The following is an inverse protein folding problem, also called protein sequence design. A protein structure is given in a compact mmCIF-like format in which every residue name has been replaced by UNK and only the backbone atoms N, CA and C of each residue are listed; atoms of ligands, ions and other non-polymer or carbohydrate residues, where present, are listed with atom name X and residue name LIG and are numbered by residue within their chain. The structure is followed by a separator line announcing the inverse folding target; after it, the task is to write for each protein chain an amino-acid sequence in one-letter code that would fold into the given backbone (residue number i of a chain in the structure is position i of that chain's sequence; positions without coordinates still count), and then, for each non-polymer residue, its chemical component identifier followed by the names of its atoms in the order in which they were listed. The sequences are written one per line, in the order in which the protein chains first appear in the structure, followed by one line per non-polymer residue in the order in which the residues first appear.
data_IF_235416450277
#
_entry.id   IF_235416450277
#
_cell.length_a   1.000
_cell.length_b   1.000
_cell.length_c   1.000
_cell.angle_alpha   90.00
_cell.angle_beta   90.00
_cell.angle_gamma   90.00
#
_symmetry.space_group_name_H-M   'P 1'
#
loop_
_entity.id
_entity.type
_entity.pdbx_description
1 polymer ?
#
# COMPACT_ATOMS: atom_id res chain seq x y z
N UNK A 1 -13.58 42.34 48.82
CA UNK A 1 -14.48 40.97 49.20
C UNK A 1 -14.76 40.34 47.96
N UNK A 2 -15.47 38.66 48.01
CA UNK A 2 -14.15 37.87 48.48
C UNK A 2 -14.08 36.62 48.50
N UNK A 3 -13.04 35.93 48.48
CA UNK A 3 -13.27 34.57 47.56
C UNK A 3 -14.41 33.66 48.09
N UNK A 4 -14.43 32.68 47.15
CA UNK A 4 -14.59 31.39 47.70
C UNK A 4 -14.25 30.75 46.64
N UNK A 5 -13.10 29.67 46.72
CA UNK A 5 -12.31 28.36 45.91
C UNK A 5 -13.23 27.61 45.86
N UNK A 6 -13.38 27.05 45.44
CA UNK A 6 -13.76 25.18 45.62
C UNK A 6 -12.64 24.35 44.65
N UNK A 7 -12.73 23.09 45.07
CA UNK A 7 -11.60 22.14 44.90
C UNK A 7 -12.14 20.89 44.70
N UNK A 8 -12.50 20.75 43.28
CA UNK A 8 -13.34 19.75 42.66
C UNK A 8 -11.92 18.28 42.64
N UNK A 9 -11.53 18.02 43.47
CA UNK A 9 -10.90 17.01 42.92
C UNK A 9 -11.36 15.85 42.89
N UNK A 10 -11.22 15.16 41.52
CA UNK A 10 -12.16 13.50 41.46
C UNK A 10 -10.35 13.04 41.19
N UNK A 11 -10.49 11.67 41.69
CA UNK A 11 -9.53 10.80 42.02
C UNK A 11 -9.39 9.81 40.91
N UNK A 12 -8.10 9.35 40.40
CA UNK A 12 -8.35 8.29 39.58
C UNK A 12 -8.77 6.87 39.93
N UNK A 13 -9.14 6.07 38.34
CA UNK A 13 -9.87 4.76 38.77
C UNK A 13 -9.30 4.31 37.65
N UNK A 14 -7.86 3.84 37.41
CA UNK A 14 -7.23 2.92 36.24
C UNK A 14 -7.73 1.79 36.68
N UNK A 15 -8.45 0.75 35.81
CA UNK A 15 -8.78 -0.57 35.76
C UNK A 15 -8.03 -0.95 34.90
N UNK A 16 -6.69 -1.61 35.48
CA UNK A 16 -5.76 -2.51 34.38
C UNK A 16 -6.11 -4.18 34.35
N UNK A 17 -6.36 -4.33 33.07
CA UNK A 17 -6.53 -6.04 33.27
C UNK A 17 -5.33 -6.54 33.44
N UNK A 18 -4.94 -7.31 34.19
CA UNK A 18 -3.76 -8.03 34.59
C UNK A 18 -4.14 -9.49 35.46
N UNK A 19 -4.52 -10.48 34.94
CA UNK A 19 -4.53 -12.05 35.37
C UNK A 19 -3.34 -12.90 35.94
N UNK A 20 -3.05 -13.32 37.21
CA UNK A 20 -2.18 -13.51 37.45
C UNK A 20 -2.11 -14.09 38.98
N UNK A 21 -1.51 -14.84 39.35
CA UNK A 21 -1.51 -16.48 39.02
C UNK A 21 -2.24 -17.65 39.76
N UNK A 22 -2.49 -18.32 39.63
CA UNK A 22 -2.25 -19.73 40.23
C UNK A 22 -0.74 -20.70 40.43
N UNK A 23 -0.61 -21.15 41.72
CA UNK A 23 0.65 -21.61 41.77
C UNK A 23 -0.01 -22.95 42.52
N UNK A 24 0.45 -23.99 42.32
CA UNK A 24 1.48 -24.49 43.23
C UNK A 24 2.52 -25.76 42.97
N UNK A 25 3.53 -25.20 44.20
CA UNK A 25 4.56 -26.46 44.31
C UNK A 25 3.89 -28.15 44.54
N UNK A 26 4.96 -28.45 45.05
CA UNK A 26 6.85 -28.46 45.43
C UNK A 26 7.09 -30.13 45.28
N UNK A 27 8.16 -30.85 45.01
CA UNK A 27 9.37 -30.83 45.49
C UNK A 27 10.51 -31.28 44.72
N UNK A 28 11.39 -31.11 44.27
CA UNK A 28 12.94 -32.15 43.91
C UNK A 28 12.40 -33.14 42.78
N UNK A 29 13.37 -33.52 41.78
CA UNK A 29 14.78 -33.15 41.66
C UNK A 29 16.01 -34.57 41.67
N UNK A 30 16.39 -35.48 40.54
CA UNK A 30 17.30 -36.14 40.35
C UNK A 30 16.91 -37.60 40.77
N UNK A 31 17.01 -38.57 39.47
CA UNK A 31 18.07 -39.46 39.28
C UNK A 31 18.60 -39.89 38.05
N UNK A 32 19.13 -40.26 37.88
CA UNK A 32 20.30 -40.73 36.85
C UNK A 32 20.00 -42.40 36.11
N UNK A 33 20.42 -42.36 35.40
CA UNK A 33 20.89 -43.87 34.00
C UNK A 33 19.99 -44.88 34.17
N UNK A 34 19.06 -44.72 32.80
CA UNK A 34 18.02 -45.00 32.21
C UNK A 34 17.91 -44.66 30.41
N UNK A 35 19.41 -44.75 30.01
CA UNK A 35 19.30 -45.21 28.51
C UNK A 35 20.88 -45.32 27.84
N UNK A 36 21.85 -46.14 28.19
CA UNK A 36 23.09 -46.17 27.26
C UNK A 36 23.32 -47.15 26.68
N UNK A 37 22.48 -47.71 25.87
CA UNK A 37 22.98 -49.03 25.21
C UNK A 37 22.61 -49.42 23.64
N UNK A 38 23.48 -48.59 22.28
CA UNK A 38 23.60 -49.48 21.42
C UNK A 38 24.60 -47.94 20.85
N UNK A 39 25.65 -48.41 20.53
CA UNK A 39 26.74 -47.96 19.37
C UNK A 39 26.50 -48.52 18.09
N UNK A 40 26.92 -48.21 16.71
CA UNK A 40 27.31 -48.66 15.24
C UNK A 40 26.21 -49.35 14.74
N UNK A 41 25.62 -48.70 13.83
CA UNK A 41 25.98 -48.85 12.68
C UNK A 41 26.09 -47.83 11.66
N UNK A 42 26.82 -47.61 10.56
CA UNK A 42 27.31 -46.47 10.14
C UNK A 42 26.82 -46.90 8.43
N UNK A 43 26.16 -45.85 7.69
CA UNK A 43 25.87 -45.60 6.28
C UNK A 43 26.08 -43.76 5.88
N UNK A 44 26.91 -43.97 5.04
CA UNK A 44 26.93 -42.50 4.51
C UNK A 44 25.89 -41.66 4.28
N UNK A 45 25.26 -40.89 5.41
CA UNK A 45 24.46 -39.93 4.42
C UNK A 45 24.57 -38.72 3.13
N UNK A 46 23.87 -39.10 2.29
CA UNK A 46 24.38 -38.18 1.22
C UNK A 46 23.64 -36.47 1.35
N UNK A 47 24.55 -35.65 1.18
CA UNK A 47 24.55 -34.08 1.61
C UNK A 47 23.35 -33.95 1.03
N UNK A 48 22.35 -33.23 1.45
CA UNK A 48 21.22 -32.61 0.56
C UNK A 48 21.76 -31.76 0.14
N UNK A 49 21.75 -31.18 -0.85
CA UNK A 49 21.55 -30.49 -2.04
C UNK A 49 21.18 -29.55 -1.61
N UNK A 50 21.51 -28.18 -1.30
CA UNK A 50 20.44 -26.54 -0.77
C UNK A 50 19.70 -26.61 -1.96
N UNK A 51 18.72 -27.01 -2.65
CA UNK A 51 17.62 -26.32 -3.45
C UNK A 51 17.63 -24.69 -2.79
N UNK A 52 18.29 -23.82 -3.48
CA UNK A 52 17.42 -22.33 -3.49
C UNK A 52 15.81 -22.46 -4.09
N UNK A 53 15.56 -21.78 -2.62
CA UNK A 53 14.11 -21.96 -2.89
C UNK A 53 13.71 -20.76 -4.09
N UNK A 54 12.36 -21.70 -4.77
CA UNK A 54 12.23 -20.84 -6.04
C UNK A 54 12.24 -19.21 -6.08
N UNK A 55 13.04 -18.72 -7.08
CA UNK A 55 12.55 -17.29 -7.11
C UNK A 55 10.96 -16.42 -7.17
N UNK A 56 10.29 -15.77 -6.22
CA UNK A 56 8.87 -15.86 -6.23
C UNK A 56 8.58 -15.18 -7.81
N UNK A 57 7.54 -15.36 -8.08
CA UNK A 57 6.90 -15.07 -9.39
C UNK A 57 6.87 -13.37 -9.08
N UNK A 58 6.82 -13.15 -8.43
CA UNK A 58 6.70 -11.37 -8.14
C UNK A 58 8.29 -11.10 -8.64
N UNK A 59 9.08 -11.73 -7.85
CA UNK A 59 10.56 -11.38 -8.96
C UNK A 59 11.12 -12.03 -10.13
N UNK A 60 9.90 -12.43 -11.23
CA UNK A 60 9.78 -12.95 -12.18
C UNK A 60 8.86 -11.98 -13.43
N UNK A 61 8.10 -11.05 -12.90
CA UNK A 61 7.62 -10.23 -13.90
C UNK A 61 8.05 -9.15 -14.35
N UNK A 62 9.14 -8.62 -13.07
CA UNK A 62 10.03 -7.52 -13.88
C UNK A 62 11.18 -7.34 -14.94
N UNK A 63 10.83 -8.11 -15.06
CA UNK A 63 12.37 -8.97 -16.70
C UNK A 63 12.34 -7.80 -17.78
N UNK A 64 11.01 -6.97 -18.34
CA UNK A 64 11.16 -6.44 -19.05
C UNK A 64 11.53 -4.84 -19.15
N UNK A 65 13.08 -4.64 -19.25
CA UNK A 65 13.54 -3.42 -18.97
C UNK A 65 13.20 -2.25 -19.75
N UNK A 66 12.24 -2.11 -19.75
CA UNK A 66 11.61 -0.52 -20.68
C UNK A 66 12.54 0.27 -20.36
N UNK A 67 13.38 0.99 -20.98
CA UNK A 67 14.14 1.97 -20.40
C UNK A 67 13.17 3.46 -19.77
N UNK A 68 13.74 3.07 -18.74
CA UNK A 68 12.77 4.99 -18.00
C UNK A 68 13.47 6.20 -18.80
N UNK A 69 12.40 7.10 -18.83
CA UNK A 69 12.51 8.31 -19.42
C UNK A 69 13.54 9.24 -18.84
N UNK A 70 14.78 10.37 -19.58
CA UNK A 70 15.62 10.56 -19.19
C UNK A 70 15.76 10.97 -17.83
N UNK A 71 16.77 10.86 -16.96
CA UNK A 71 17.15 11.57 -15.61
C UNK A 71 15.90 11.13 -14.61
N UNK A 72 14.98 10.36 -15.26
CA UNK A 72 14.27 9.67 -14.13
C UNK A 72 14.89 7.62 -13.10
N UNK A 73 14.51 8.27 -12.12
CA UNK A 73 14.77 7.07 -11.48
C UNK A 73 13.57 6.22 -10.38
N UNK A 74 13.29 4.97 -10.28
CA UNK A 74 12.90 4.89 -9.07
C UNK A 74 12.58 5.03 -8.13
N UNK A 75 11.66 5.84 -7.62
CA UNK A 75 11.32 6.21 -6.61
C UNK A 75 10.94 5.44 -5.46
N UNK A 76 11.58 4.81 -4.49
CA UNK A 76 11.37 3.94 -3.63
C UNK A 76 11.08 4.47 -2.21
N UNK A 77 10.84 5.53 -1.67
CA UNK A 77 10.57 6.46 -0.82
C UNK A 77 9.50 5.35 0.15
N UNK A 78 8.22 5.62 -0.94
CA UNK A 78 6.53 5.20 -0.06
C UNK A 78 6.28 3.77 -1.02
N UNK A 79 7.05 3.70 -2.02
CA UNK A 79 6.32 2.20 -2.54
C UNK A 79 7.93 1.63 -2.99
N UNK A 80 8.33 0.28 -2.12
CA UNK A 80 9.64 -0.33 -2.16
C UNK A 80 9.97 -1.60 -3.09
N UNK A 81 8.27 -2.05 -3.48
CA UNK A 81 8.29 -2.74 -4.92
C UNK A 81 7.01 -2.52 -5.80
N UNK A 82 6.83 -2.31 -6.88
CA UNK A 82 6.18 -2.22 -7.66
C UNK A 82 4.74 -2.63 -7.75
N UNK A 83 3.71 -1.55 -7.46
CA UNK A 83 2.48 -2.06 -7.01
C UNK A 83 1.44 -2.64 -8.10
N UNK A 84 1.24 -3.97 -8.29
CA UNK A 84 0.50 -4.70 -8.87
C UNK A 84 -1.14 -4.87 -9.23
N UNK A 85 -1.68 -4.65 -10.47
CA UNK A 85 -3.15 -4.28 -10.64
C UNK A 85 -3.01 -4.57 -11.98
N UNK A 86 -4.69 -4.84 -12.35
CA UNK A 86 -5.10 -5.24 -13.61
C UNK A 86 -5.82 -4.10 -14.15
N UNK A 87 -4.87 -3.43 -15.15
CA UNK A 87 -5.11 -2.25 -15.66
C UNK A 87 -5.88 -2.00 -16.64
N UNK A 88 -5.47 -3.43 -17.25
CA UNK A 88 -6.16 -3.46 -18.86
C UNK A 88 -7.55 -4.30 -18.78
N UNK A 89 -7.72 -5.31 -17.80
CA UNK A 89 -8.64 -6.07 -17.49
C UNK A 89 -8.61 -7.30 -18.59
N UNK A 90 -7.55 -8.22 -18.57
CA UNK A 90 -6.93 -9.11 -19.30
C UNK A 90 -6.62 -10.50 -18.01
N UNK A 91 -6.77 -9.73 -16.68
CA UNK A 91 -6.61 -10.76 -15.82
C UNK A 91 -4.86 -11.16 -15.35
N UNK A 92 -4.36 -9.82 -15.58
CA UNK A 92 -2.67 -10.44 -15.91
C UNK A 92 -2.53 -9.44 -14.29
N UNK A 93 -1.06 -8.81 -13.87
CA UNK A 93 -0.34 -8.16 -13.14
C UNK A 93 0.15 -7.35 -14.22
N UNK A 94 -0.32 -6.46 -14.28
CA UNK A 94 0.48 -4.73 -15.34
C UNK A 94 1.29 -4.39 -13.68
N UNK A 95 2.24 -3.45 -13.74
CA UNK A 95 3.27 -3.00 -13.11
C UNK A 95 3.04 -1.02 -12.73
N UNK A 96 2.54 -0.55 -11.47
CA UNK A 96 2.50 0.67 -10.86
C UNK A 96 4.21 0.96 -10.48
N UNK A 97 4.55 2.00 -11.15
CA UNK A 97 5.89 3.18 -10.19
C UNK A 97 6.08 4.27 -9.92
N UNK A 98 6.54 4.80 -8.69
CA UNK A 98 6.63 6.27 -8.81
C UNK A 98 8.04 6.24 -9.08
N UNK A 99 8.37 7.55 -10.35
CA UNK A 99 9.73 7.55 -10.59
C UNK A 99 9.67 8.98 -10.84
N UNK A 100 11.17 9.62 -10.02
CA UNK A 100 11.94 10.62 -10.09
C UNK A 100 12.92 11.33 -10.55
N UNK A 101 13.02 12.55 -11.29
CA UNK A 101 14.06 12.91 -11.56
C UNK A 101 14.50 14.37 -10.48
N UNK A 102 15.76 14.13 -10.35
CA UNK A 102 15.81 14.81 -9.06
C UNK A 102 16.78 16.20 -9.53
N UNK A 103 16.74 16.43 -10.84
CA UNK A 103 17.76 17.20 -11.35
C UNK A 103 16.90 18.23 -12.34
N UNK A 104 14.95 18.50 -12.70
CA UNK A 104 14.31 18.62 -12.97
C UNK A 104 13.86 19.81 -12.14
N UNK A 105 13.26 21.34 -12.58
CA UNK A 105 13.01 21.73 -12.34
C UNK A 105 11.42 22.56 -12.44
N UNK A 106 10.84 21.54 -11.29
CA UNK A 106 8.87 21.79 -10.89
C UNK A 106 9.03 20.06 -11.89
N UNK A 107 7.96 19.61 -11.61
CA UNK A 107 7.09 18.40 -12.44
C UNK A 107 8.24 17.10 -12.22
N UNK A 108 9.07 16.79 -10.96
CA UNK A 108 10.22 15.67 -11.01
C UNK A 108 9.25 14.06 -10.96
N UNK A 109 8.21 14.59 -10.39
CA UNK A 109 7.78 12.90 -10.09
C UNK A 109 6.99 12.72 -11.66
N UNK A 110 7.20 11.59 -11.64
CA UNK A 110 6.25 11.08 -13.13
C UNK A 110 5.77 9.72 -12.52
N UNK A 111 4.53 9.02 -12.38
CA UNK A 111 3.67 7.57 -11.96
C UNK A 111 3.91 7.32 -13.34
N UNK A 112 4.75 5.70 -13.44
CA UNK A 112 4.76 4.84 -14.22
C UNK A 112 3.61 3.39 -14.14
N UNK A 113 3.14 3.32 -15.22
CA UNK A 113 1.78 2.31 -15.69
C UNK A 113 2.88 1.59 -16.87
N UNK A 114 3.38 0.33 -16.11
CA UNK A 114 3.50 -0.54 -17.24
C UNK A 114 2.69 -1.63 -17.83
N UNK A 115 2.19 -2.03 -18.66
CA UNK A 115 1.59 -3.39 -18.99
C UNK A 115 2.41 -4.55 -19.39
N UNK A 116 1.70 -5.50 -18.33
CA UNK A 116 2.01 -6.86 -18.45
C UNK A 116 2.08 -7.74 -19.86
N UNK A 117 3.10 -8.80 -20.34
CA UNK A 117 3.54 -9.06 -21.80
C UNK A 117 3.24 -8.01 -22.52
N UNK A 118 4.23 -6.65 -22.39
CA UNK A 118 3.89 -6.06 -23.65
C UNK A 118 5.11 -5.24 -23.52
N UNK A 119 5.24 -4.21 -24.45
CA UNK A 119 6.20 -3.44 -24.41
C UNK A 119 5.47 -1.88 -24.01
N UNK A 120 4.21 -1.38 -23.84
CA UNK A 120 3.42 -0.46 -23.58
C UNK A 120 3.76 -0.05 -22.31
N UNK A 121 3.74 1.14 -22.08
CA UNK A 121 4.32 2.15 -20.87
C UNK A 121 2.96 3.13 -20.76
N UNK A 122 2.51 3.50 -20.04
CA UNK A 122 2.07 5.14 -19.87
C UNK A 122 2.55 5.55 -18.64
N UNK A 123 2.66 6.69 -18.77
CA UNK A 123 3.07 7.90 -17.73
C UNK A 123 2.12 8.69 -17.48
N UNK A 124 1.59 9.27 -16.31
CA UNK A 124 1.25 10.42 -15.67
C UNK A 124 2.08 11.36 -14.89
N UNK A 125 1.83 12.80 -15.36
CA UNK A 125 2.61 13.99 -14.82
C UNK A 125 1.49 14.77 -13.99
N UNK A 126 1.58 15.29 -13.21
CA UNK A 126 0.36 16.13 -12.97
C UNK A 126 0.00 17.35 -14.11
N UNK A 127 -1.16 17.62 -14.23
CA UNK A 127 -1.74 18.90 -14.82
C UNK A 127 -1.60 19.84 -14.85
N UNK A 128 -0.72 20.43 -13.68
CA UNK A 128 -1.03 22.16 -13.27
C UNK A 128 0.88 22.09 -12.44
N UNK A 129 1.04 23.31 -13.39
CA UNK A 129 2.24 23.53 -13.14
C UNK A 129 2.97 23.41 -11.85
N UNK A 130 2.49 24.08 -11.22
CA UNK A 130 2.50 24.39 -9.43
C UNK A 130 2.72 23.10 -9.00
N UNK A 131 2.03 22.37 -8.99
CA UNK A 131 1.90 21.02 -8.62
C UNK A 131 2.47 19.86 -8.70
N UNK A 132 3.45 19.75 -8.15
CA UNK A 132 4.36 18.13 -8.35
C UNK A 132 3.33 16.91 -7.70
N UNK A 133 3.92 15.62 -8.20
CA UNK A 133 3.20 14.53 -7.64
C UNK A 133 3.63 14.42 -6.40
N UNK A 134 4.58 14.85 -5.75
CA UNK A 134 5.84 14.58 -4.20
C UNK A 134 4.83 14.73 -3.28
N UNK A 135 3.38 15.24 -3.20
CA UNK A 135 2.46 15.29 -1.95
C UNK A 135 1.94 14.15 -2.00
N UNK A 136 1.91 12.52 -2.91
CA UNK A 136 1.44 11.25 -2.71
C UNK A 136 2.31 10.46 -1.78
N UNK A 137 1.89 9.86 -0.72
CA UNK A 137 2.38 8.85 -0.16
C UNK A 137 1.98 7.35 0.35
N UNK A 138 0.73 6.89 0.23
CA UNK A 138 0.24 5.63 0.40
C UNK A 138 -0.38 5.46 -1.48
N UNK A 139 -0.06 4.05 -1.34
CA UNK A 139 -0.59 3.87 -3.05
C UNK A 139 -1.01 2.47 -2.73
N UNK A 140 -2.40 2.03 -3.16
CA UNK A 140 -3.36 1.16 -2.94
C UNK A 140 -4.46 0.77 -4.76
N UNK A 141 -4.34 -0.48 -4.78
CA UNK A 141 -5.13 -1.04 -5.83
C UNK A 141 -6.58 -0.16 -5.85
N UNK A 142 -7.22 0.53 -6.60
CA UNK A 142 -8.83 0.97 -6.86
C UNK A 142 -9.28 0.20 -7.35
N UNK A 143 -9.77 -0.95 -6.61
CA UNK A 143 -11.40 -1.68 -7.03
C UNK A 143 -12.19 -1.54 -8.93
N UNK A 144 -12.04 -1.97 -10.05
CA UNK A 144 -12.59 -1.65 -10.90
C UNK A 144 -14.75 -1.87 -10.84
N UNK A 145 -14.74 -2.57 -9.36
CA UNK A 145 -16.10 -2.67 -8.79
C UNK A 145 -16.71 -1.59 -8.01
N UNK A 146 -15.41 -0.60 -7.41
CA UNK A 146 -15.88 0.54 -6.88
C UNK A 146 -16.59 1.55 -7.51
N UNK A 147 -16.92 2.13 -6.46
CA UNK A 147 -18.24 3.59 -6.75
C UNK A 147 -17.08 5.02 -6.48
N UNK A 148 -16.62 5.57 -7.83
CA UNK A 148 -16.09 6.14 -7.71
C UNK A 148 -16.11 7.87 -8.60
N UNK A 149 -16.67 8.82 -8.05
CA UNK A 149 -17.20 9.95 -7.90
C UNK A 149 -15.82 11.11 -8.17
N UNK A 150 -15.66 11.78 -9.14
CA UNK A 150 -14.97 12.94 -9.25
C UNK A 150 -15.50 14.25 -8.34
N UNK A 151 -14.44 14.79 -7.45
CA UNK A 151 -14.71 15.94 -6.66
C UNK A 151 -15.95 16.79 -6.68
N UNK A 152 -15.56 17.43 -7.86
CA UNK A 152 -16.27 18.00 -8.87
C UNK A 152 -18.15 18.03 -8.45
N UNK A 153 -18.49 16.94 -8.55
CA UNK A 153 -19.90 16.06 -8.15
C UNK A 153 -20.03 16.00 -7.07
N UNK A 154 -19.61 15.59 -5.55
CA UNK A 154 -19.23 15.34 -4.44
C UNK A 154 -19.38 16.29 -3.66
N UNK A 155 -19.33 17.43 -4.05
CA UNK A 155 -19.96 19.01 -2.78
C UNK A 155 -21.09 19.53 -3.96
N UNK A 156 -22.28 20.06 -2.70
CA UNK A 156 -23.10 20.94 -3.34
C UNK A 156 -23.16 22.14 -3.54
N UNK A 157 -24.11 22.77 -3.64
CA UNK A 157 -23.94 24.23 -3.36
C UNK A 157 -23.34 25.09 -2.18
N UNK A 158 -23.56 24.50 -1.44
CA UNK A 158 -23.40 24.98 0.19
C UNK A 158 -21.49 24.60 0.53
N UNK A 159 -21.15 23.44 0.07
CA UNK A 159 -20.44 22.61 0.55
C UNK A 159 -20.31 21.12 1.13
N UNK A 160 -21.81 21.42 1.55
CA UNK A 160 -22.38 20.21 1.83
C UNK A 160 -21.59 18.52 0.90
N UNK A 161 -21.09 17.26 1.53
CA UNK A 161 -20.67 16.26 1.21
C UNK A 161 -21.83 15.45 1.00
N UNK A 162 -22.55 15.36 -0.41
CA UNK A 162 -23.27 14.58 -1.31
C UNK A 162 -23.40 12.87 -1.00
N UNK A 163 -23.93 12.01 -0.52
CA UNK A 163 -24.17 10.66 -0.24
C UNK A 163 -23.94 10.14 -2.34
N UNK A 164 -23.08 9.20 -1.93
CA UNK A 164 -23.08 8.46 -3.30
C UNK A 164 -24.56 8.10 -3.57
N UNK A 165 -25.59 7.74 -3.27
CA UNK A 165 -27.18 7.14 -3.46
C UNK A 165 -27.27 8.44 -3.80
N UNK A 166 -27.34 9.65 -3.81
CA UNK A 166 -27.51 11.21 -3.72
C UNK A 166 -26.85 11.47 -5.47
N UNK A 167 -26.02 10.96 -5.56
CA UNK A 167 -24.94 11.74 -6.91
C UNK A 167 -25.95 10.85 -8.50
N UNK A 168 -26.17 11.76 -9.52
CA UNK A 168 -26.96 11.10 -10.44
C UNK A 168 -25.53 9.67 -10.65
N UNK A 169 -26.11 8.37 -11.32
CA UNK A 169 -25.19 7.56 -11.68
C UNK A 169 -24.58 7.70 -13.02
N UNK A 170 -24.58 8.47 -14.17
CA UNK A 170 -24.07 9.29 -14.89
C UNK A 170 -22.47 10.12 -14.51
N UNK A 171 -22.61 10.18 -13.48
CA UNK A 171 -21.54 10.89 -12.76
C UNK A 171 -20.22 9.56 -12.22
N UNK A 172 -20.78 8.70 -11.87
CA UNK A 172 -19.90 7.26 -11.82
C UNK A 172 -19.03 6.65 -12.46
N UNK A 173 -17.74 6.80 -12.05
CA UNK A 173 -16.88 6.71 -13.53
C UNK A 173 -16.43 5.39 -13.35
N UNK A 174 -16.57 4.77 -14.06
CA UNK A 174 -16.41 3.76 -14.58
C UNK A 174 -15.36 2.92 -15.04
N UNK A 175 -14.14 2.69 -15.05
CA UNK A 175 -13.11 2.17 -15.99
C UNK A 175 -12.72 0.59 -16.31
N UNK A 176 -11.90 0.11 -17.17
CA UNK A 176 -11.76 -0.84 -17.70
C UNK A 176 -11.40 -2.17 -16.38
N UNK A 177 -10.74 -2.07 -16.33
CA UNK A 177 -9.26 -2.30 -15.59
C UNK A 177 -9.53 -2.10 -13.63
N UNK A 178 -8.55 -2.21 -13.08
CA UNK A 178 -8.51 -1.52 -11.87
C UNK A 178 -7.82 -0.19 -12.00
N UNK A 179 -7.50 0.50 -10.93
CA UNK A 179 -6.60 1.62 -10.82
C UNK A 179 -5.69 1.44 -9.88
N UNK A 180 -5.03 2.79 -9.26
CA UNK A 180 -4.14 3.06 -8.32
C UNK A 180 -4.92 3.65 -7.52
N UNK A 181 -5.35 3.81 -6.07
CA UNK A 181 -5.57 4.88 -5.55
C UNK A 181 -4.21 5.27 -4.93
N UNK A 182 -4.73 6.82 -4.86
CA UNK A 182 -3.08 7.51 -3.73
C UNK A 182 -4.08 8.19 -2.60
N UNK A 183 -3.37 8.44 -1.62
CA UNK A 183 -3.45 9.37 -0.61
C UNK A 183 -2.41 10.41 -0.48
N UNK A 184 -2.67 11.85 -0.15
CA UNK A 184 -1.39 12.51 0.04
C UNK A 184 -1.00 12.68 1.56
N UNK A 185 0.15 12.71 1.60
CA UNK A 185 0.89 12.82 2.60
C UNK A 185 0.64 13.07 3.91
N UNK A 186 0.16 14.98 4.03
CA UNK A 186 -0.20 15.36 5.12
C UNK A 186 -1.90 15.82 5.26
N UNK A 187 -2.67 15.45 4.76
CA UNK A 187 -4.49 15.52 4.48
C UNK A 187 -4.96 14.19 4.83
N UNK A 188 -5.58 13.77 5.32
CA UNK A 188 -6.32 12.03 5.75
C UNK A 188 -6.97 12.25 5.15
N UNK A 189 -8.18 13.51 4.17
CA UNK A 189 -9.34 13.29 2.97
C UNK A 189 -8.76 13.66 1.69
N UNK A 190 -7.44 14.31 1.69
CA UNK A 190 -6.80 14.43 0.36
C UNK A 190 -6.61 13.10 -0.71
N UNK A 191 -7.35 12.60 -1.42
CA UNK A 191 -6.77 11.42 -2.28
C UNK A 191 -7.60 11.45 -3.87
N UNK A 192 -6.96 10.50 -4.68
CA UNK A 192 -7.38 10.47 -6.04
C UNK A 192 -7.14 9.15 -6.08
N UNK A 193 -7.65 8.72 -7.56
CA UNK A 193 -7.72 7.53 -8.16
C UNK A 193 -6.90 7.31 -9.83
N UNK A 194 -5.77 6.79 -10.48
CA UNK A 194 -5.64 7.11 -11.38
C UNK A 194 -5.71 5.93 -12.01
N UNK A 195 -6.62 5.65 -13.48
CA UNK A 195 -7.16 4.55 -14.08
C UNK A 195 -6.36 4.77 -15.30
N UNK A 196 -6.38 3.65 -16.62
CA UNK A 196 -6.29 3.67 -17.67
C UNK A 196 -7.36 3.59 -18.49
N UNK A 197 -7.34 4.68 -19.51
CA UNK A 197 -8.29 4.70 -20.44
C UNK A 197 -8.12 5.30 -21.60
N UNK A 198 -8.47 4.73 -22.75
CA UNK A 198 -8.88 4.86 -24.08
C UNK A 198 -6.96 5.07 -24.17
N UNK A 199 -5.61 4.14 -23.85
CA UNK A 199 -4.50 4.42 -23.94
C UNK A 199 -3.83 5.46 -23.15
N UNK A 200 -4.54 6.56 -22.25
CA UNK A 200 -3.86 7.19 -21.33
C UNK A 200 -4.26 7.21 -20.27
N UNK A 201 -3.16 7.95 -19.08
CA UNK A 201 -4.12 7.75 -18.02
C UNK A 201 -4.77 8.73 -16.84
N UNK A 202 -5.75 8.68 -16.69
CA UNK A 202 -6.37 10.03 -16.00
C UNK A 202 -6.12 9.88 -14.63
N UNK A 203 -6.81 10.74 -13.84
CA UNK A 203 -7.19 11.29 -12.31
C UNK A 203 -8.84 11.07 -11.84
N UNK A 204 -8.78 10.90 -10.98
CA UNK A 204 -10.21 11.17 -10.57
C UNK A 204 -10.05 11.93 -9.18
N UNK A 205 -10.31 12.88 -8.94
CA UNK A 205 -10.10 13.49 -7.13
C UNK A 205 -11.52 13.20 -6.66
N UNK A 206 -11.08 12.62 -5.75
CA UNK A 206 -12.30 12.22 -4.42
C UNK A 206 -12.45 12.46 -3.22
N UNK A 207 -11.42 13.15 -2.49
CA UNK A 207 -12.14 13.85 -1.04
C UNK A 207 -10.45 14.56 -0.59
#
# INVERSE_FOLDING_TARGET
MNHHFFLGTLLIFLVGCHEKPANSTEDKATDLAAMQKNLQQVKPAVTPTQTLPPKSATQQLFNNPTPLPQGYHIDTTYLKQPLLVDLNRDGKRDAFRVLKNPNQKGMKYLFEFQISDSDKVYYYKSEEEAEDLDIFGRFEVAPKTGIYIDEKYRFGENGDIIADEQIDPKHYLKFKGDGVRVNVIEETCGSSVFFLDNNRIKRIYLC
#
